data_IF_262412037754
#
_entry.id   IF_262412037754
#
_cell.length_a   1.000
_cell.length_b   1.000
_cell.length_c   1.000
_cell.angle_alpha   90.00
_cell.angle_beta   90.00
_cell.angle_gamma   90.00
#
_symmetry.space_group_name_H-M   'P 1'
#
loop_
_entity.id
_entity.type
_entity.pdbx_description
1 polymer ?
#
# COMPACT_ATOMS: atom_id res chain seq x y z
N UNK A 1 -14.36 -23.88 -18.43
CA UNK A 1 -13.02 -22.88 -17.78
C UNK A 1 -13.93 -21.84 -18.15
N UNK A 2 -14.31 -21.18 -17.42
CA UNK A 2 -16.10 -19.72 -17.53
C UNK A 2 -14.62 -18.47 -17.94
N UNK A 3 -15.15 -17.53 -18.61
CA UNK A 3 -14.54 -16.49 -18.71
C UNK A 3 -14.01 -15.58 -17.62
N UNK A 4 -12.94 -15.41 -17.37
CA UNK A 4 -12.54 -14.63 -16.14
C UNK A 4 -12.55 -13.50 -17.78
N UNK A 5 -13.65 -12.22 -16.66
CA UNK A 5 -13.17 -10.95 -17.10
C UNK A 5 -12.01 -10.38 -17.60
N UNK A 6 -12.27 -9.99 -18.54
CA UNK A 6 -11.18 -9.24 -19.42
C UNK A 6 -10.61 -7.90 -18.43
N UNK A 7 -9.62 -7.99 -17.27
CA UNK A 7 -9.12 -7.06 -16.87
C UNK A 7 -8.06 -5.93 -17.69
N UNK A 8 -8.45 -4.77 -17.78
CA UNK A 8 -7.54 -3.68 -18.25
C UNK A 8 -6.33 -4.32 -18.21
N UNK A 9 -5.80 -4.87 -16.23
CA UNK A 9 -4.62 -4.80 -15.97
C UNK A 9 -3.62 -5.59 -16.68
N UNK A 10 -4.17 -6.49 -17.54
CA UNK A 10 -3.60 -7.89 -18.20
C UNK A 10 -2.85 -7.05 -19.38
N UNK A 11 -3.01 -6.11 -20.11
CA UNK A 11 -2.21 -5.29 -21.36
C UNK A 11 -1.61 -4.17 -20.20
N UNK A 12 -1.11 -4.19 -19.59
CA UNK A 12 -0.38 -3.62 -18.94
C UNK A 12 1.15 -3.65 -19.06
N UNK A 13 1.69 -5.88 -19.17
CA UNK A 13 3.13 -5.46 -19.49
C UNK A 13 3.07 -5.35 -21.31
N UNK A 14 1.50 -6.34 -21.84
CA UNK A 14 2.27 -6.04 -23.02
C UNK A 14 2.33 -4.50 -23.41
N UNK A 15 2.01 -3.30 -23.32
CA UNK A 15 1.96 -2.01 -22.92
C UNK A 15 3.27 -1.24 -23.16
N UNK A 16 3.55 -2.35 -21.93
CA UNK A 16 5.28 -1.75 -21.48
C UNK A 16 6.26 -2.36 -22.62
N UNK A 17 5.84 -3.72 -22.56
CA UNK A 17 6.93 -3.80 -23.97
C UNK A 17 7.05 -3.80 -25.13
N UNK A 18 5.33 -3.35 -25.20
CA UNK A 18 5.55 -2.75 -26.95
C UNK A 18 6.15 -1.08 -26.69
N UNK A 19 6.11 -0.36 -25.71
CA UNK A 19 6.63 0.89 -25.10
C UNK A 19 8.37 0.57 -25.48
N UNK A 20 8.64 -0.16 -24.83
CA UNK A 20 10.36 -0.25 -24.54
C UNK A 20 10.56 -0.66 -26.13
N UNK A 21 10.13 -1.61 -26.86
CA UNK A 21 10.20 -2.10 -28.03
C UNK A 21 10.15 -0.96 -28.99
N UNK A 22 9.33 -0.17 -29.18
CA UNK A 22 9.42 1.09 -29.84
C UNK A 22 10.75 1.87 -29.49
N UNK A 23 10.81 2.33 -28.05
CA UNK A 23 11.54 3.43 -28.02
C UNK A 23 13.11 2.95 -28.63
N UNK A 24 13.40 1.16 -27.59
CA UNK A 24 14.68 0.86 -28.56
C UNK A 24 14.99 0.67 -29.74
N UNK A 25 14.26 0.12 -30.71
CA UNK A 25 14.02 -0.78 -32.09
C UNK A 25 13.70 0.55 -33.33
N UNK A 26 12.42 1.47 -32.76
CA UNK A 26 12.12 2.31 -33.47
C UNK A 26 12.99 3.32 -33.46
N UNK A 27 13.67 4.06 -33.17
CA UNK A 27 14.64 5.13 -32.74
C UNK A 27 15.93 4.75 -33.57
N UNK A 28 16.08 3.39 -33.35
CA UNK A 28 17.82 2.86 -33.93
C UNK A 28 17.33 2.51 -35.25
N UNK A 29 15.92 2.26 -35.79
CA UNK A 29 15.83 2.15 -37.54
C UNK A 29 15.46 3.43 -38.19
N UNK A 30 15.26 4.45 -37.43
CA UNK A 30 14.63 6.01 -37.35
C UNK A 30 16.32 6.05 -37.85
N UNK A 31 17.30 6.13 -36.88
CA UNK A 31 18.73 7.03 -36.94
C UNK A 31 19.35 6.26 -38.09
N UNK A 32 18.73 4.84 -38.45
CA UNK A 32 20.07 4.03 -39.65
C UNK A 32 19.45 5.15 -40.83
N UNK A 33 18.69 5.11 -41.03
CA UNK A 33 17.48 5.84 -42.24
C UNK A 33 17.44 7.52 -42.39
N UNK A 34 18.04 8.39 -41.37
CA UNK A 34 17.65 9.53 -41.27
C UNK A 34 19.39 10.37 -41.77
N UNK A 35 19.67 10.62 -43.38
CA UNK A 35 21.36 10.88 -43.30
C UNK A 35 21.42 11.98 -42.90
N UNK A 36 20.29 12.72 -42.58
CA UNK A 36 21.28 14.45 -41.63
C UNK A 36 22.11 13.66 -40.24
N UNK A 37 21.86 12.67 -40.03
CA UNK A 37 22.56 12.55 -38.56
C UNK A 37 22.53 10.79 -38.67
N UNK A 38 23.36 10.18 -39.37
CA UNK A 38 23.59 8.49 -38.90
C UNK A 38 24.09 8.44 -37.40
N UNK A 39 23.78 7.19 -37.43
CA UNK A 39 23.70 6.43 -35.98
C UNK A 39 24.99 6.08 -36.31
N UNK A 40 26.29 5.92 -34.92
CA UNK A 40 27.40 5.81 -35.32
C UNK A 40 27.63 4.48 -33.89
N UNK A 41 28.60 3.61 -34.29
CA UNK A 41 28.91 2.25 -33.78
C UNK A 41 28.89 2.45 -32.44
N UNK A 42 29.39 3.47 -31.75
CA UNK A 42 29.14 3.62 -30.27
C UNK A 42 28.37 4.03 -29.46
N UNK A 43 27.16 4.72 -30.65
CA UNK A 43 25.64 4.96 -29.99
C UNK A 43 25.04 3.71 -30.14
N UNK A 44 25.16 2.78 -31.17
CA UNK A 44 24.31 1.56 -31.33
C UNK A 44 24.64 0.52 -30.23
N UNK A 45 25.83 0.30 -29.59
CA UNK A 45 26.19 -0.61 -28.32
C UNK A 45 25.80 -0.15 -27.82
N UNK A 46 25.41 1.62 -27.30
CA UNK A 46 25.02 2.12 -25.87
C UNK A 46 23.57 1.51 -26.02
N UNK A 47 23.12 2.30 -26.73
CA UNK A 47 21.45 2.24 -27.00
C UNK A 47 20.86 0.44 -26.50
N UNK A 48 22.05 -0.53 -27.11
CA UNK A 48 21.45 -1.87 -27.53
C UNK A 48 22.04 -2.55 -25.66
N UNK A 49 23.26 -1.84 -25.21
CA UNK A 49 23.49 -2.39 -23.99
C UNK A 49 22.51 -2.01 -22.94
N UNK A 50 21.97 -0.70 -23.13
CA UNK A 50 20.66 0.06 -22.01
C UNK A 50 19.41 -0.65 -22.21
N UNK A 51 19.31 -1.17 -23.74
CA UNK A 51 18.18 -1.78 -23.77
C UNK A 51 17.72 -3.23 -23.20
N UNK A 52 18.88 -3.46 -23.24
CA UNK A 52 19.16 -5.12 -22.63
C UNK A 52 19.31 -5.58 -21.10
N UNK A 53 20.24 -4.13 -20.38
CA UNK A 53 19.17 -3.78 -18.93
C UNK A 53 18.00 -3.68 -18.49
N UNK A 54 17.41 -2.86 -19.13
CA UNK A 54 16.24 -2.34 -18.83
C UNK A 54 15.23 -3.96 -19.12
N UNK A 55 15.26 -4.92 -20.62
CA UNK A 55 14.46 -5.83 -20.09
C UNK A 55 15.00 -6.87 -19.30
N UNK A 56 16.48 -6.43 -19.28
CA UNK A 56 16.51 -7.81 -17.55
C UNK A 56 15.98 -7.71 -16.52
N UNK A 57 15.95 -5.92 -16.08
CA UNK A 57 15.33 -5.95 -15.16
C UNK A 57 13.61 -5.61 -14.70
N UNK A 58 13.37 -5.62 -16.15
CA UNK A 58 12.23 -5.38 -16.01
C UNK A 58 11.23 -6.74 -16.18
N UNK A 59 11.75 -7.83 -17.06
CA UNK A 59 11.83 -8.84 -16.14
C UNK A 59 11.61 -9.66 -15.20
N UNK A 60 12.47 -9.54 -14.29
CA UNK A 60 12.89 -9.71 -13.31
C UNK A 60 11.66 -9.03 -12.10
N UNK A 61 11.81 -7.54 -12.69
CA UNK A 61 10.81 -7.18 -11.69
C UNK A 61 9.32 -7.83 -11.71
N UNK A 62 8.73 -8.36 -13.31
CA UNK A 62 7.62 -8.58 -13.31
C UNK A 62 7.30 -10.42 -12.91
N UNK A 63 8.50 -11.15 -12.88
CA UNK A 63 8.72 -12.68 -12.37
C UNK A 63 8.92 -12.77 -11.44
N UNK A 64 9.92 -12.09 -10.53
CA UNK A 64 10.24 -12.39 -9.30
C UNK A 64 9.45 -12.70 -8.67
N UNK A 65 8.73 -13.67 -7.55
CA UNK A 65 8.25 -13.85 -6.64
C UNK A 65 8.49 -12.87 -5.28
N UNK A 66 7.48 -12.08 -4.91
CA UNK A 66 7.10 -10.74 -4.23
C UNK A 66 7.09 -11.52 -2.37
N UNK A 67 7.40 -12.84 -2.82
CA UNK A 67 7.04 -13.31 -1.66
C UNK A 67 6.32 -13.42 -0.90
N UNK A 68 6.37 -14.38 0.26
CA UNK A 68 4.78 -14.97 1.22
C UNK A 68 5.28 -14.92 2.81
N UNK A 69 4.28 -14.79 3.71
CA UNK A 69 4.91 -15.33 4.80
C UNK A 69 4.69 -16.30 5.37
N UNK A 70 5.95 -17.26 5.78
CA UNK A 70 6.08 -19.19 5.80
C UNK A 70 5.03 -19.24 6.55
N UNK A 71 4.76 -20.56 6.49
CA UNK A 71 3.26 -21.19 7.33
C UNK A 71 3.84 -21.70 8.49
N UNK A 72 3.27 -21.26 9.28
CA UNK A 72 3.17 -21.09 11.11
C UNK A 72 4.67 -20.81 11.23
N UNK A 73 4.85 -19.28 10.53
CA UNK A 73 5.23 -18.67 10.83
C UNK A 73 4.76 -17.59 12.65
N UNK A 74 5.33 -17.64 13.70
CA UNK A 74 4.88 -16.95 14.61
C UNK A 74 5.75 -15.65 15.20
N UNK A 75 5.11 -14.13 15.86
CA UNK A 75 5.89 -12.96 15.96
C UNK A 75 6.43 -13.80 17.44
N UNK A 76 8.19 -13.47 17.35
CA UNK A 76 8.62 -13.09 18.43
C UNK A 76 7.90 -12.61 19.44
N UNK A 77 8.92 -12.97 20.94
CA UNK A 77 7.99 -12.61 22.08
C UNK A 77 8.60 -11.32 22.07
N UNK A 78 9.42 -10.48 21.83
CA UNK A 78 9.45 -8.82 21.43
C UNK A 78 8.11 -8.49 20.78
N UNK A 79 7.93 -8.94 19.86
CA UNK A 79 6.73 -8.12 19.21
C UNK A 79 5.63 -8.75 19.80
N UNK A 80 5.09 -9.85 20.63
CA UNK A 80 3.85 -10.23 21.05
C UNK A 80 3.64 -8.99 22.57
N UNK A 81 4.93 -8.89 23.33
CA UNK A 81 4.58 -7.71 24.03
C UNK A 81 4.52 -6.43 23.42
N UNK A 82 5.18 -6.04 22.37
CA UNK A 82 4.74 -4.63 21.87
C UNK A 82 3.23 -4.83 21.22
N UNK A 83 2.79 -5.54 21.10
CA UNK A 83 1.47 -6.15 20.51
C UNK A 83 0.30 -5.85 22.00
N UNK A 84 0.62 -6.76 23.10
CA UNK A 84 0.29 -6.35 24.23
C UNK A 84 -0.45 -5.03 24.63
N UNK A 85 0.65 -3.95 24.61
CA UNK A 85 0.43 -3.15 25.46
C UNK A 85 -0.13 -1.91 24.72
N UNK A 86 0.10 -2.07 22.83
CA UNK A 86 -0.51 -0.80 22.52
C UNK A 86 -1.82 -0.84 22.31
N UNK A 87 -1.92 -1.77 21.94
CA UNK A 87 -3.90 -1.81 22.11
C UNK A 87 -4.34 -3.33 22.92
N UNK A 88 -3.13 -4.33 22.56
CA UNK A 88 -3.89 -5.68 22.88
C UNK A 88 -3.30 -6.80 21.62
N UNK A 89 -3.28 -6.44 20.40
CA UNK A 89 -3.44 -7.39 19.59
C UNK A 89 -2.46 -7.29 18.37
N UNK A 90 -2.18 -8.35 18.26
CA UNK A 90 -1.00 -9.20 17.58
C UNK A 90 -1.78 -9.08 15.49
N UNK A 91 -1.23 -8.58 14.80
CA UNK A 91 -1.50 -8.52 13.61
C UNK A 91 -2.19 -9.80 13.15
N UNK A 92 -3.08 -9.39 12.77
CA UNK A 92 -3.93 -11.40 12.16
C UNK A 92 -4.01 -10.76 10.79
N UNK A 93 -3.92 -12.22 9.80
CA UNK A 93 -4.77 -12.10 8.69
C UNK A 93 -5.78 -12.87 8.39
N UNK A 94 -6.65 -12.72 8.67
CA UNK A 94 -7.92 -13.54 8.39
C UNK A 94 -7.71 -14.64 7.04
N UNK A 95 -7.66 -14.05 6.18
CA UNK A 95 -7.91 -14.83 4.81
C UNK A 95 -6.58 -15.26 4.80
N UNK A 96 -5.41 -15.54 5.13
CA UNK A 96 -3.99 -16.09 5.04
C UNK A 96 -4.02 -16.90 6.47
N UNK A 97 -5.11 -16.43 7.67
CA UNK A 97 -5.14 -17.77 8.35
C UNK A 97 -3.82 -17.35 9.28
N UNK A 98 -2.92 -16.55 9.13
CA UNK A 98 -1.47 -16.19 9.66
C UNK A 98 -1.13 -14.88 10.22
N UNK A 99 -0.42 -15.06 11.36
CA UNK A 99 0.51 -13.36 11.88
C UNK A 99 0.91 -12.87 10.90
N UNK A 100 0.88 -11.59 10.87
CA UNK A 100 1.13 -10.60 9.30
C UNK A 100 2.74 -10.78 10.54
N UNK A 101 4.10 -10.63 9.94
CA UNK A 101 5.37 -9.88 9.99
C UNK A 101 4.75 -8.56 10.09
N UNK A 102 5.82 -7.56 10.68
CA UNK A 102 6.02 -6.06 10.70
C UNK A 102 6.11 -5.59 9.55
N UNK A 103 5.40 -4.54 8.87
CA UNK A 103 6.05 -3.83 7.45
C UNK A 103 5.26 -5.22 6.54
N UNK A 104 4.11 -6.23 6.55
CA UNK A 104 3.64 -6.87 5.82
C UNK A 104 1.99 -6.76 6.26
N UNK A 105 1.66 -7.09 4.47
CA UNK A 105 0.11 -6.42 4.41
C UNK A 105 -0.43 -7.54 3.39
N UNK A 106 -1.68 -7.44 3.58
CA UNK A 106 -2.38 -8.46 2.76
C UNK A 106 -2.85 -7.46 0.96
N UNK A 107 -1.99 -8.21 0.27
CA UNK A 107 -2.47 -7.80 -1.03
C UNK A 107 -3.75 -8.32 -1.97
N UNK A 108 -4.49 -7.38 -2.17
CA UNK A 108 -6.08 -8.33 -2.77
C UNK A 108 -5.70 -8.82 -4.20
N UNK A 109 -5.08 -8.61 -4.73
CA UNK A 109 -4.57 -8.63 -6.05
C UNK A 109 -3.84 -10.00 -6.37
N UNK A 110 -2.77 -9.95 -5.55
CA UNK A 110 -1.86 -11.19 -4.94
C UNK A 110 -2.19 -12.28 -4.13
N UNK A 111 -3.43 -12.04 -3.74
CA UNK A 111 -4.33 -12.78 -2.45
C UNK A 111 -3.16 -13.86 -1.45
N UNK A 112 -2.62 -12.94 -1.11
CA UNK A 112 -1.50 -13.39 0.03
C UNK A 112 -1.19 -12.01 0.53
N UNK A 113 -0.34 -12.45 1.91
CA UNK A 113 0.59 -11.46 2.54
C UNK A 113 1.83 -11.66 2.09
N UNK A 114 2.07 -10.35 1.94
CA UNK A 114 3.70 -9.77 0.99
C UNK A 114 4.46 -9.31 2.07
N UNK A 115 5.89 -10.13 2.41
CA UNK A 115 6.37 -9.06 3.30
C UNK A 115 6.91 -7.87 2.72
N UNK A 116 7.26 -6.77 3.90
CA UNK A 116 7.83 -5.28 3.12
C UNK A 116 7.00 -5.11 2.22
N UNK A 117 5.55 -4.89 2.19
CA UNK A 117 5.01 -4.40 1.05
C UNK A 117 4.93 -3.23 0.71
N UNK A 118 4.92 -2.45 -0.86
CA UNK A 118 5.29 -1.24 -1.15
C UNK A 118 4.51 -1.28 -2.27
N UNK A 119 3.89 -1.57 -2.49
CA UNK A 119 2.43 -1.69 -3.65
C UNK A 119 2.29 -2.76 -4.23
N UNK A 120 1.09 -3.22 -4.82
CA UNK A 120 0.60 -3.71 -6.51
C UNK A 120 0.84 -2.91 -7.51
N UNK A 121 2.14 -3.48 -8.32
CA UNK A 121 1.82 -2.26 -9.41
C UNK A 121 1.48 -2.74 -10.92
N UNK A 122 0.10 -2.06 -11.30
CA UNK A 122 -0.27 -2.79 -12.37
C UNK A 122 0.72 -2.74 -13.52
N UNK A 123 1.71 -2.13 -13.95
CA UNK A 123 3.01 -2.17 -14.48
C UNK A 123 3.78 -3.71 -14.92
N UNK A 124 3.74 -4.09 -13.70
CA UNK A 124 4.54 -4.94 -13.61
C UNK A 124 3.75 -6.57 -13.34
N UNK A 125 2.04 -6.15 -13.33
CA UNK A 125 0.97 -7.59 -12.56
C UNK A 125 1.81 -8.01 -11.83
N UNK A 126 2.50 -7.64 -10.21
CA UNK A 126 3.56 -8.03 -9.68
C UNK A 126 3.67 -6.96 -8.42
N UNK A 127 3.58 -7.40 -7.15
CA UNK A 127 3.47 -6.71 -6.03
C UNK A 127 5.12 -6.13 -5.55
N UNK A 128 5.45 -4.88 -5.80
CA UNK A 128 6.73 -4.62 -5.32
C UNK A 128 7.03 -4.55 -3.98
N UNK A 129 7.87 -5.16 -3.20
CA UNK A 129 7.82 -5.77 -2.09
C UNK A 129 9.31 -6.03 -1.27
N UNK A 130 10.05 -6.47 -0.14
CA UNK A 130 11.38 -6.72 0.43
C UNK A 130 12.25 -7.39 -1.05
N UNK A 131 11.91 -8.34 -1.53
CA UNK A 131 12.18 -8.80 -2.55
C UNK A 131 13.07 -8.59 -3.90
N UNK A 132 11.33 -7.80 -4.35
CA UNK A 132 10.98 -7.46 -5.92
C UNK A 132 11.27 -5.86 -5.91
N UNK A 133 11.30 -5.39 -4.69
CA UNK A 133 11.92 -3.29 -5.10
C UNK A 133 13.08 -3.44 -5.25
N UNK A 134 14.28 -3.89 -5.23
CA UNK A 134 15.67 -3.88 -5.53
C UNK A 134 15.75 -4.16 -7.44
N UNK A 135 14.86 -5.12 -8.08
CA UNK A 135 14.92 -5.27 -9.46
C UNK A 135 13.62 -3.98 -9.67
N UNK A 136 12.53 -3.40 -9.56
CA UNK A 136 12.13 -2.26 -9.72
C UNK A 136 13.06 -1.15 -9.75
N UNK A 137 13.77 -0.95 -8.76
CA UNK A 137 14.19 0.33 -7.99
C UNK A 137 16.04 0.60 -9.88
N UNK A 138 16.03 -0.64 -9.69
CA UNK A 138 17.13 -1.00 -11.37
C UNK A 138 16.43 -0.83 -12.55
N UNK A 139 15.15 -1.55 -12.41
CA UNK A 139 14.27 -1.25 -14.06
C UNK A 139 14.23 0.53 -14.07
N UNK A 140 13.80 1.29 -13.09
CA UNK A 140 13.36 2.37 -12.99
C UNK A 140 14.91 3.22 -13.41
N UNK A 141 15.83 2.51 -12.70
CA UNK A 141 17.06 3.39 -13.07
C UNK A 141 17.61 3.39 -14.82
N UNK A 142 17.75 2.30 -14.72
CA UNK A 142 18.22 1.75 -16.57
C UNK A 142 16.97 2.39 -17.52
N UNK A 143 15.58 2.39 -17.17
CA UNK A 143 14.59 3.00 -17.84
C UNK A 143 15.04 4.92 -17.99
N UNK A 144 15.62 5.38 -16.79
CA UNK A 144 15.56 6.74 -16.96
C UNK A 144 16.66 6.85 -17.64
N UNK A 145 17.75 6.13 -17.08
CA UNK A 145 19.19 6.49 -18.28
C UNK A 145 18.90 6.02 -19.53
N UNK A 146 18.18 5.54 -20.14
CA UNK A 146 18.11 4.98 -21.40
C UNK A 146 17.43 5.91 -22.47
N UNK A 147 16.11 6.12 -21.78
CA UNK A 147 15.35 7.31 -22.32
C UNK A 147 16.21 8.87 -21.88
N UNK A 148 16.52 9.29 -20.91
CA UNK A 148 17.45 10.57 -21.35
C UNK A 148 18.42 10.29 -21.88
N UNK A 149 19.29 9.45 -22.26
CA UNK A 149 20.51 9.35 -23.44
C UNK A 149 20.14 9.15 -24.87
N UNK A 150 18.46 8.33 -25.38
CA UNK A 150 17.83 8.34 -26.17
C UNK A 150 17.14 10.19 -26.98
N UNK A 151 16.65 10.76 -25.33
CA UNK A 151 16.10 12.09 -25.58
C UNK A 151 17.39 13.11 -26.52
N UNK A 152 18.84 13.06 -26.24
CA UNK A 152 19.84 13.74 -26.27
C UNK A 152 20.39 13.37 -27.94
N UNK A 153 20.03 12.05 -28.09
CA UNK A 153 20.11 11.47 -29.65
C UNK A 153 19.20 12.10 -30.45
N UNK A 154 17.40 12.62 -30.08
CA UNK A 154 16.39 12.79 -30.49
C UNK A 154 16.97 14.36 -30.78
N UNK A 155 17.08 15.00 -29.62
CA UNK A 155 17.25 16.06 -29.77
C UNK A 155 18.46 16.85 -30.57
N UNK A 156 19.35 15.96 -31.01
CA UNK A 156 20.45 15.79 -31.73
C UNK A 156 19.36 16.02 -33.68
N UNK A 157 18.61 15.57 -33.40
CA UNK A 157 18.24 15.58 -35.15
C UNK A 157 16.81 16.64 -35.20
N UNK A 158 16.10 16.72 -33.79
CA UNK A 158 15.30 17.37 -34.21
C UNK A 158 16.27 19.36 -34.53
N UNK A 159 16.89 19.20 -33.87
CA UNK A 159 17.90 20.99 -33.49
C UNK A 159 18.25 20.93 -35.41
N UNK A 160 18.81 19.82 -36.15
CA UNK A 160 18.93 19.81 -36.98
C UNK A 160 18.17 20.01 -38.37
N UNK A 161 16.71 19.49 -37.97
CA UNK A 161 15.54 19.86 -38.75
C UNK A 161 15.45 20.85 -38.70
N UNK A 162 15.23 21.67 -37.50
CA UNK A 162 14.90 22.72 -36.88
C UNK A 162 15.97 24.16 -37.44
N UNK A 163 17.14 23.99 -37.91
CA UNK A 163 18.25 24.53 -37.90
C UNK A 163 17.77 24.70 -39.59
N UNK A 164 17.20 23.22 -40.29
CA UNK A 164 17.05 23.64 -42.06
C UNK A 164 15.65 23.74 -42.11
N UNK A 165 14.58 24.68 -41.31
CA UNK A 165 13.18 25.00 -41.52
C UNK A 165 13.04 25.79 -42.69
N UNK A 166 14.11 26.61 -42.91
CA UNK A 166 13.82 27.57 -44.66
C UNK A 166 14.45 26.79 -45.95
N UNK A 167 15.12 25.67 -45.33
CA UNK A 167 14.85 25.21 -46.90
C UNK A 167 13.68 24.77 -47.54
N UNK A 168 13.52 24.92 -48.61
CA UNK A 168 12.85 24.05 -49.71
C UNK A 168 12.62 22.46 -49.19
N UNK A 169 10.97 21.67 -48.95
CA UNK A 169 10.82 20.43 -49.08
C UNK A 169 11.38 19.45 -49.09
N UNK A 170 11.61 19.47 -50.68
CA UNK A 170 12.28 18.35 -51.36
C UNK A 170 14.01 18.22 -51.00
N UNK A 171 14.48 18.92 -49.81
CA UNK A 171 15.80 18.68 -49.74
C UNK A 171 15.84 18.55 -47.90
N UNK A 172 14.78 18.74 -47.70
CA UNK A 172 14.98 18.04 -45.89
C UNK A 172 14.33 16.54 -46.12
N UNK A 173 14.13 16.11 -44.78
CA UNK A 173 13.60 14.54 -44.30
C UNK A 173 11.95 14.32 -45.18
N UNK A 174 11.55 13.44 -45.45
CA UNK A 174 10.40 13.00 -45.63
C UNK A 174 9.54 12.98 -44.69
N UNK A 175 7.92 13.23 -45.12
CA UNK A 175 6.70 13.80 -44.50
C UNK A 175 6.78 12.73 -43.13
N UNK A 176 7.15 11.43 -43.27
CA UNK A 176 6.91 10.36 -43.08
C UNK A 176 8.01 10.03 -41.81
N UNK A 177 9.28 10.54 -42.20
CA UNK A 177 10.02 10.89 -41.48
C UNK A 177 10.54 12.12 -40.01
N UNK A 178 9.58 13.07 -40.35
CA UNK A 178 9.43 13.65 -39.83
C UNK A 178 8.07 13.45 -38.49
N UNK A 179 7.18 12.86 -38.85
CA UNK A 179 6.44 12.66 -38.34
C UNK A 179 6.39 11.58 -37.51
N UNK A 180 7.62 10.58 -37.97
CA UNK A 180 8.02 9.48 -37.01
C UNK A 180 8.87 10.05 -35.87
N UNK A 181 9.86 11.14 -36.33
CA UNK A 181 10.50 12.03 -35.07
C UNK A 181 9.75 12.61 -34.04
N UNK A 182 8.66 12.65 -34.54
CA UNK A 182 7.62 14.20 -33.58
C UNK A 182 7.01 13.04 -32.66
N UNK A 183 6.37 11.66 -32.85
CA UNK A 183 6.19 10.88 -31.83
C UNK A 183 7.47 9.92 -31.49
N UNK A 184 8.31 9.88 -31.81
CA UNK A 184 9.72 9.42 -30.96
C UNK A 184 9.89 10.50 -29.52
N UNK A 185 9.82 11.34 -30.21
CA UNK A 185 10.47 12.79 -29.35
C UNK A 185 9.22 13.10 -28.40
N UNK A 186 8.19 13.17 -28.68
CA UNK A 186 7.29 13.38 -27.75
C UNK A 186 7.04 11.99 -26.43
N UNK A 187 6.92 10.77 -27.46
CA UNK A 187 6.85 9.54 -26.48
C UNK A 187 7.99 9.82 -25.55
N UNK A 188 9.10 9.88 -25.64
CA UNK A 188 10.31 9.56 -25.04
C UNK A 188 9.91 10.87 -24.24
N UNK A 189 9.87 11.90 -24.13
CA UNK A 189 10.02 13.26 -23.57
C UNK A 189 9.06 13.03 -22.02
N UNK A 190 8.00 12.40 -22.92
CA UNK A 190 6.50 12.28 -21.45
C UNK A 190 6.62 10.74 -20.69
N UNK A 191 7.63 9.96 -21.29
CA UNK A 191 7.92 9.06 -20.87
C UNK A 191 9.06 9.21 -19.87
N UNK A 192 10.02 10.22 -20.19
CA UNK A 192 10.70 10.46 -19.34
C UNK A 192 10.75 11.23 -18.12
N UNK A 193 9.92 11.99 -18.15
CA UNK A 193 9.58 12.89 -17.19
C UNK A 193 8.79 11.89 -16.37
N UNK A 194 7.23 11.05 -16.80
CA UNK A 194 6.85 10.36 -15.72
C UNK A 194 7.65 9.46 -15.16
N UNK A 195 8.61 8.72 -15.79
CA UNK A 195 9.27 7.69 -15.09
C UNK A 195 10.77 8.30 -14.25
N UNK A 196 10.89 9.71 -14.34
CA UNK A 196 11.88 10.37 -13.54
C UNK A 196 11.13 10.54 -12.10
N UNK A 197 9.86 11.03 -12.21
CA UNK A 197 9.06 11.12 -10.81
C UNK A 197 9.36 9.83 -10.62
N UNK A 198 8.88 9.02 -10.71
CA UNK A 198 8.78 7.82 -10.02
C UNK A 198 9.74 7.21 -9.55
N UNK A 199 10.97 7.50 -10.28
CA UNK A 199 12.11 7.23 -9.75
C UNK A 199 12.73 8.16 -8.55
N UNK A 200 12.41 9.25 -8.54
CA UNK A 200 12.45 10.46 -7.76
C UNK A 200 11.83 9.57 -6.28
N UNK A 201 10.63 9.55 -6.55
CA UNK A 201 10.12 8.76 -5.15
C UNK A 201 10.64 7.85 -4.90
N UNK A 202 10.99 6.55 -5.75
CA UNK A 202 11.69 5.20 -5.48
C UNK A 202 13.22 5.61 -4.79
N UNK A 203 13.31 6.65 -4.87
CA UNK A 203 14.93 6.55 -4.45
C UNK A 203 14.79 7.67 -3.29
N UNK A 204 13.72 8.66 -2.46
CA UNK A 204 13.42 9.28 -1.29
C UNK A 204 12.58 7.78 -0.85
N UNK A 205 12.10 7.13 -0.88
CA UNK A 205 11.35 5.94 -0.09
C UNK A 205 12.62 4.94 0.19
N UNK A 206 13.58 4.90 -1.09
CA UNK A 206 15.12 4.08 -0.41
C UNK A 206 15.99 4.70 0.22
N UNK A 207 15.90 6.16 0.64
CA UNK A 207 16.84 7.10 1.32
C UNK A 207 16.00 7.03 3.11
N UNK A 208 14.72 7.75 2.75
CA UNK A 208 14.01 7.03 4.09
C UNK A 208 13.51 6.01 4.69
N UNK A 209 13.82 4.76 4.11
CA UNK A 209 13.57 3.31 4.66
C UNK A 209 12.30 3.56 4.85
N UNK A 210 11.11 3.69 3.77
CA UNK A 210 9.93 3.73 3.88
C UNK A 210 8.74 3.42 2.66
N UNK A 211 8.10 2.63 3.22
CA UNK A 211 7.43 2.25 2.00
C UNK A 211 6.00 2.93 1.38
N UNK A 212 5.58 2.84 0.32
CA UNK A 212 4.11 3.81 -0.27
C UNK A 212 3.27 3.71 0.90
N UNK A 213 2.85 2.45 1.49
CA UNK A 213 1.98 2.40 1.99
C UNK A 213 2.32 3.20 4.02
N UNK A 214 3.78 2.71 4.26
CA UNK A 214 4.03 3.41 5.24
C UNK A 214 3.74 4.94 5.18
N UNK A 215 4.42 5.70 4.24
CA UNK A 215 4.26 6.81 4.10
C UNK A 215 2.85 7.33 4.31
N UNK A 216 1.84 6.58 3.54
CA UNK A 216 0.71 7.11 4.20
C UNK A 216 0.09 6.75 5.50
N UNK A 217 0.62 5.67 6.55
CA UNK A 217 0.31 5.45 7.50
C UNK A 217 1.03 6.90 8.27
N UNK A 218 2.06 7.09 7.91
CA UNK A 218 2.78 8.14 8.60
C UNK A 218 2.37 9.49 8.46
N UNK A 219 1.14 10.25 7.69
CA UNK A 219 0.60 11.37 6.75
C UNK A 219 -0.70 11.08 7.64
N UNK A 220 -0.82 9.50 7.80
CA UNK A 220 -2.60 9.10 8.42
C UNK A 220 -2.33 9.82 10.05
N UNK A 221 -1.04 9.58 10.69
CA UNK A 221 -0.70 9.70 12.43
C UNK A 221 -0.63 11.07 12.57
N UNK A 222 -0.15 12.12 11.43
CA UNK A 222 0.37 13.29 11.79
C UNK A 222 -1.64 13.71 11.45
N UNK A 223 -2.06 13.43 10.77
CA UNK A 223 -3.28 14.20 10.54
C UNK A 223 -4.48 14.05 11.86
N UNK A 224 -4.01 12.77 12.39
CA UNK A 224 -4.48 12.20 14.28
C UNK A 224 -4.16 12.67 15.03
N UNK A 225 -2.76 13.15 14.58
CA UNK A 225 -2.11 14.46 15.71
C UNK A 225 -2.23 15.79 15.31
N UNK A 226 -2.82 16.14 14.89
CA UNK A 226 -3.30 17.44 14.15
C UNK A 226 -5.00 17.10 14.97
N UNK A 227 -5.44 15.95 14.46
CA UNK A 227 -6.93 16.08 15.37
C UNK A 227 -7.12 16.16 16.98
N UNK A 228 -5.80 15.40 17.57
CA UNK A 228 -5.97 15.09 18.70
C UNK A 228 -5.93 16.71 19.57
N UNK A 229 -4.75 17.74 18.60
CA UNK A 229 -4.21 18.74 19.16
C UNK A 229 -5.45 19.83 19.24
N UNK A 230 -6.34 19.62 18.46
CA UNK A 230 -7.31 20.44 18.36
C UNK A 230 -8.67 19.85 19.42
N UNK A 231 -8.74 18.63 20.14
CA UNK A 231 -9.86 18.29 20.63
C UNK A 231 -8.58 17.67 21.86
N UNK A 232 -8.02 18.72 22.75
CA UNK A 232 -7.58 18.42 24.04
C UNK A 232 -6.51 17.53 23.72
N UNK A 233 -5.76 16.81 23.01
CA UNK A 233 -4.46 15.78 23.14
C UNK A 233 -5.37 14.29 22.82
N UNK A 234 -6.43 14.12 23.13
CA UNK A 234 -7.10 12.91 23.21
C UNK A 234 -7.94 12.88 21.50
N UNK A 235 -8.17 11.89 21.12
CA UNK A 235 -9.63 11.40 20.40
C UNK A 235 -10.84 10.52 20.69
N UNK A 236 -11.96 10.61 20.45
CA UNK A 236 -12.59 10.03 20.57
C UNK A 236 -13.12 8.54 19.62
N UNK A 237 -12.39 7.49 20.67
CA UNK A 237 -12.34 5.94 20.02
C UNK A 237 -13.88 5.89 20.23
N UNK A 238 -14.58 4.07 19.67
CA UNK A 238 -15.56 3.54 19.50
C UNK A 238 -16.01 3.18 21.03
N UNK A 239 -17.04 3.43 21.52
CA UNK A 239 -17.75 2.89 22.46
C UNK A 239 -17.71 4.57 24.06
N UNK A 240 -16.78 5.47 23.43
CA UNK A 240 -16.43 6.11 24.07
C UNK A 240 -15.36 6.40 24.95
N UNK A 241 -14.52 5.66 24.11
CA UNK A 241 -12.76 5.64 24.76
C UNK A 241 -12.21 6.74 24.40
N UNK A 242 -11.78 7.36 25.13
CA UNK A 242 -10.69 8.85 24.82
C UNK A 242 -9.40 7.74 24.62
N UNK A 243 -8.81 8.04 23.21
CA UNK A 243 -7.44 7.50 23.00
C UNK A 243 -6.87 8.78 22.68
N UNK A 244 -5.32 9.10 23.45
CA UNK A 244 -4.57 9.43 23.40
C UNK A 244 -3.54 9.54 22.83
N UNK A 245 -3.73 10.26 21.86
CA UNK A 245 -2.20 10.51 20.57
C UNK A 245 -1.37 11.41 21.01
N UNK A 246 -0.28 10.71 20.69
CA UNK A 246 1.40 11.52 21.13
C UNK A 246 1.86 10.85 19.55
N UNK A 247 2.32 12.21 19.08
CA UNK A 247 3.70 11.77 18.34
C UNK A 247 4.56 10.56 18.47
N UNK A 248 5.00 9.88 17.34
CA UNK A 248 5.66 8.61 17.05
C UNK A 248 6.28 9.07 16.02
N UNK A 249 7.97 8.80 16.24
CA UNK A 249 8.79 8.71 14.90
C UNK A 249 8.79 7.58 14.43
N UNK A 250 9.24 7.31 13.07
CA UNK A 250 9.54 6.41 12.04
C UNK A 250 10.50 5.58 12.38
N UNK A 251 10.11 4.30 13.13
CA UNK A 251 10.88 3.11 13.63
C UNK A 251 12.14 2.73 12.97
N UNK A 252 12.03 2.64 11.58
CA UNK A 252 12.37 1.97 10.18
C UNK A 252 13.69 3.16 9.71
N UNK A 253 13.66 4.34 10.21
CA UNK A 253 15.00 5.32 9.45
C UNK A 253 15.87 4.94 10.04
N UNK A 254 16.92 3.94 9.97
CA UNK A 254 17.94 3.73 10.63
C UNK A 254 19.46 4.15 10.12
N UNK A 255 19.20 5.41 9.32
CA UNK A 255 20.17 6.39 8.49
C UNK A 255 20.11 5.90 7.14
N UNK A 256 20.61 7.24 6.55
CA UNK A 256 20.54 6.81 4.73
C UNK A 256 21.47 5.66 4.51
N UNK A 257 22.35 5.47 4.67
CA UNK A 257 23.48 3.99 4.29
C UNK A 257 22.78 2.99 4.38
N UNK A 258 22.40 2.96 5.44
CA UNK A 258 21.93 1.55 6.28
C UNK A 258 20.63 1.36 5.75
N UNK A 259 19.62 2.34 5.29
CA UNK A 259 18.44 2.97 4.63
C UNK A 259 18.58 1.99 3.16
N UNK A 260 19.50 2.57 2.64
CA UNK A 260 19.77 2.03 0.88
C UNK A 260 20.35 0.39 1.05
N UNK A 261 20.84 0.40 2.09
CA UNK A 261 21.24 -1.17 2.13
C UNK A 261 20.55 -2.43 2.36
N UNK A 262 19.69 -1.67 3.15
CA UNK A 262 18.30 -2.68 3.43
C UNK A 262 17.41 -2.36 2.16
N UNK A 263 17.16 -1.34 1.85
CA UNK A 263 16.38 -1.56 0.42
C UNK A 263 17.11 -2.41 -0.81
N UNK A 264 18.15 -2.26 -0.93
CA UNK A 264 19.10 -3.13 -2.20
C UNK A 264 19.38 -4.48 -1.29
N UNK A 265 18.44 -5.39 -0.40
CA UNK A 265 18.91 -6.37 0.04
C UNK A 265 20.52 -6.56 0.49
N UNK A 266 20.60 -6.01 1.23
CA UNK A 266 21.21 -6.13 2.39
C UNK A 266 23.23 -6.16 2.20
N UNK A 267 22.77 -6.10 1.19
CA UNK A 267 24.36 -5.50 0.25
C UNK A 267 24.89 -4.19 0.18
N UNK A 268 26.04 -4.13 0.97
CA UNK A 268 27.28 -2.97 0.89
C UNK A 268 27.69 -2.91 -0.49
N UNK A 269 27.62 -4.12 -1.39
CA UNK A 269 28.19 -3.65 -2.43
C UNK A 269 27.43 -2.19 -3.75
N UNK A 270 28.17 -1.21 -3.51
CA UNK A 270 27.01 -0.34 -4.67
C UNK A 270 27.05 -0.79 -6.21
N UNK A 271 28.11 -1.49 -6.38
CA UNK A 271 27.95 -1.88 -7.95
C UNK A 271 27.08 -2.54 -8.23
N UNK A 272 26.82 -3.64 -7.29
CA UNK A 272 25.23 -4.55 -7.16
C UNK A 272 24.21 -4.04 -7.31
N UNK A 273 23.86 -2.46 -6.59
CA UNK A 273 22.85 -2.01 -6.76
C UNK A 273 22.66 -1.34 -8.00
N UNK A 274 23.13 -1.57 -8.66
CA UNK A 274 23.14 -1.30 -10.83
C UNK A 274 23.60 -2.49 -11.16
N UNK A 275 23.91 -3.66 -10.88
CA UNK A 275 23.99 -4.79 -11.24
C UNK A 275 22.50 -5.04 -11.92
N UNK A 276 22.29 -5.43 -13.15
CA UNK A 276 20.74 -5.88 -13.76
C UNK A 276 20.86 -7.68 -13.47
N UNK A 277 21.78 -8.28 -12.95
CA UNK A 277 22.09 -9.87 -12.46
C UNK A 277 22.14 -9.54 -11.39
N UNK A 278 22.06 -8.94 -10.61
CA UNK A 278 22.61 -8.98 -8.86
C UNK A 278 21.28 -9.96 -7.92
N UNK A 279 22.13 -10.79 -7.29
CA UNK A 279 20.31 -11.75 -6.66
C UNK A 279 19.69 -10.99 -5.83
N UNK A 280 18.37 -11.78 -6.16
CA UNK A 280 17.60 -11.42 -5.51
C UNK A 280 17.96 -11.88 -3.72
N UNK A 281 17.14 -11.00 -2.65
CA UNK A 281 17.01 -10.56 -1.24
C UNK A 281 17.12 -12.56 -0.28
N UNK A 282 17.37 -12.75 -0.04
CA UNK A 282 17.22 -14.22 0.71
C UNK A 282 15.98 -13.95 1.53
N UNK A 283 15.16 -15.19 1.41
CA UNK A 283 13.50 -15.04 1.63
C UNK A 283 13.30 -14.76 3.27
N UNK A 284 14.18 -15.33 4.01
CA UNK A 284 14.70 -15.07 5.59
C UNK A 284 14.38 -13.67 5.96
N UNK A 285 14.83 -13.24 4.90
CA UNK A 285 15.54 -11.45 5.86
C UNK A 285 14.15 -10.35 5.46
N UNK A 286 13.03 -10.67 4.89
CA UNK A 286 12.00 -10.01 5.24
C UNK A 286 10.68 -10.06 5.96
N UNK A 287 11.05 -10.95 7.26
CA UNK A 287 10.46 -10.76 8.03
C UNK A 287 10.73 -10.05 9.42
N UNK A 288 12.16 -9.87 9.29
CA UNK A 288 12.44 -9.05 10.56
C UNK A 288 13.30 -7.47 10.26
N UNK A 289 12.94 -6.77 10.81
CA UNK A 289 14.16 -5.12 10.14
C UNK A 289 14.16 -5.05 11.68
N UNK A 290 15.61 -4.17 11.36
CA UNK A 290 15.57 -3.16 12.39
C UNK A 290 15.70 -1.82 12.52
N UNK A 291 15.46 -1.31 13.32
CA UNK A 291 14.55 0.00 14.54
C UNK A 291 15.64 1.28 14.75
N UNK A 292 15.30 2.03 14.91
CA UNK A 292 16.47 2.92 15.19
C UNK A 292 16.45 3.01 16.71
N UNK A 293 15.65 2.76 17.50
CA UNK A 293 15.54 2.70 19.00
C UNK A 293 15.30 3.86 19.28
N UNK A 294 14.81 4.95 18.50
CA UNK A 294 14.12 6.51 18.69
C UNK A 294 12.97 6.16 19.68
N UNK A 295 12.01 5.19 19.39
CA UNK A 295 10.99 5.21 20.38
C UNK A 295 11.57 4.11 21.94
N UNK A 296 10.61 3.91 22.62
CA UNK A 296 10.45 2.82 23.49
C UNK A 296 10.20 1.53 22.93
N UNK A 297 10.58 0.39 23.25
CA UNK A 297 10.79 -0.93 22.63
C UNK A 297 8.89 -1.38 22.77
N UNK A 298 8.64 -1.04 23.65
CA UNK A 298 6.98 -1.53 24.05
C UNK A 298 5.72 -0.80 23.36
N UNK A 299 6.59 0.56 22.25
CA UNK A 299 5.24 1.24 21.12
C UNK A 299 5.39 0.05 20.20
N UNK A 300 4.04 0.00 19.44
CA UNK A 300 4.33 -0.67 18.57
C UNK A 300 3.88 0.47 17.26
N UNK A 301 4.56 -0.23 15.67
CA UNK A 301 4.13 0.54 14.63
C UNK A 301 3.29 -0.31 13.84
N UNK A 302 2.24 -0.12 13.65
CA UNK A 302 1.27 1.40 13.19
C UNK A 302 1.03 1.91 13.97
N UNK A 303 1.17 3.67 14.93
CA UNK A 303 0.42 4.10 16.14
C UNK A 303 -1.12 3.32 16.03
N UNK A 304 -1.50 2.95 17.39
CA UNK A 304 -2.69 3.00 17.65
C UNK A 304 -3.76 3.59 17.10
N UNK A 305 -4.59 3.63 15.91
CA UNK A 305 -5.77 4.25 15.53
C UNK A 305 -7.04 4.67 15.92
N UNK A 306 -7.49 5.39 16.73
CA UNK A 306 -8.85 5.66 17.42
C UNK A 306 -9.46 4.69 16.51
N UNK A 307 -9.72 4.81 14.90
CA UNK A 307 -10.49 4.81 14.22
C UNK A 307 -10.28 3.36 14.01
N UNK A 308 -9.46 2.70 14.12
CA UNK A 308 -9.52 1.38 14.16
C UNK A 308 -9.72 0.33 15.10
N UNK A 309 -9.88 1.30 16.76
CA UNK A 309 -10.44 0.52 17.95
C UNK A 309 -11.37 -0.57 17.68
N UNK A 310 -11.81 -1.67 18.26
CA UNK A 310 -12.58 -2.39 18.31
C UNK A 310 -13.79 -1.81 19.24
N UNK A 311 -14.91 -1.54 18.78
CA UNK A 311 -15.66 -1.53 19.70
C UNK A 311 -15.88 -2.33 20.87
N UNK A 312 -15.77 -2.49 22.11
CA UNK A 312 -15.63 -3.53 23.18
C UNK A 312 -17.01 -4.04 23.44
N UNK A 313 -16.97 -5.07 23.83
CA UNK A 313 -17.56 -5.90 23.66
C UNK A 313 -19.04 -5.30 24.97
N UNK A 314 -20.09 -4.91 23.98
CA UNK A 314 -21.27 -4.53 24.98
C UNK A 314 -21.57 -5.43 26.41
N UNK A 315 -21.41 -5.05 27.10
CA UNK A 315 -21.40 -5.51 28.87
C UNK A 315 -22.64 -6.81 28.87
N UNK A 316 -22.41 -7.90 28.30
CA UNK A 316 -23.92 -8.40 28.17
C UNK A 316 -24.64 -8.86 29.63
N UNK A 317 -23.77 -7.92 30.78
CA UNK A 317 -24.72 -8.33 31.61
C UNK A 317 -25.88 -7.71 32.17
N UNK A 318 -26.18 -6.48 31.37
CA UNK A 318 -27.21 -5.84 31.23
C UNK A 318 -28.29 -6.45 29.80
N UNK A 319 -27.29 -7.32 29.18
CA UNK A 319 -28.63 -7.93 28.19
C UNK A 319 -29.42 -8.64 28.55
N UNK A 320 -29.06 -9.65 29.76
CA UNK A 320 -30.05 -10.53 31.12
C UNK A 320 -30.67 -10.00 32.07
N UNK A 321 -30.44 -8.65 32.26
CA UNK A 321 -30.90 -8.24 33.92
C UNK A 321 -32.06 -7.63 33.24
N UNK A 322 -33.25 -8.03 33.78
CA UNK A 322 -34.27 -7.61 33.68
C UNK A 322 -34.84 -7.10 35.29
N UNK A 323 -34.98 -5.32 34.95
CA UNK A 323 -35.40 -4.67 35.79
C UNK A 323 -36.80 -5.20 36.70
N UNK A 324 -36.50 -5.97 37.65
CA UNK A 324 -38.12 -6.13 38.53
C UNK A 324 -39.03 -5.01 38.90
N UNK A 325 -39.08 -4.21 38.23
CA UNK A 325 -40.04 -2.61 38.81
C UNK A 325 -40.58 -3.22 38.19
N UNK A 326 -41.57 -4.10 37.19
CA UNK A 326 -42.65 -3.61 36.19
C UNK A 326 -43.40 -5.08 36.53
N UNK A 327 -43.22 -5.70 37.86
CA UNK A 327 -43.99 -7.04 37.98
C UNK A 327 -45.27 -6.20 39.49
N UNK A 328 -45.77 -4.93 39.61
CA UNK A 328 -46.41 -4.08 40.29
C UNK A 328 -47.40 -3.78 39.73
N UNK A 329 -48.42 -4.89 38.59
CA UNK A 329 -49.92 -4.04 38.16
C UNK A 329 -50.31 -5.32 37.53
N UNK A 330 -51.48 -5.45 37.79
CA UNK A 330 -52.21 -6.38 37.64
C UNK A 330 -52.89 -6.37 36.50
N UNK A 331 -52.40 -6.81 35.02
CA UNK A 331 -53.11 -6.95 33.91
C UNK A 331 -52.29 -8.32 32.93
N UNK A 332 -52.99 -9.30 32.45
CA UNK A 332 -52.06 -9.89 31.76
C UNK A 332 -51.99 -9.36 30.09
N UNK A 333 -52.38 -8.15 29.97
CA UNK A 333 -52.17 -7.58 28.84
C UNK A 333 -51.41 -6.45 28.53
N UNK A 334 -50.90 -5.68 29.79
CA UNK A 334 -49.57 -5.39 29.95
C UNK A 334 -48.19 -5.72 29.37
N UNK A 335 -48.74 -6.88 30.20
CA UNK A 335 -47.11 -8.15 29.69
C UNK A 335 -47.03 -8.71 28.28
N UNK A 336 -47.85 -8.46 27.15
CA UNK A 336 -47.30 -8.98 26.23
C UNK A 336 -47.00 -7.48 25.22
N UNK A 337 -47.48 -6.61 25.53
CA UNK A 337 -46.59 -5.15 24.51
C UNK A 337 -45.93 -5.35 25.65
N UNK A 338 -45.53 -5.29 26.92
CA UNK A 338 -43.49 -5.45 27.24
C UNK A 338 -42.93 -6.21 26.48
N UNK A 339 -43.80 -7.39 26.32
CA UNK A 339 -43.15 -8.63 25.94
C UNK A 339 -42.65 -8.68 24.64
N UNK A 340 -43.34 -7.96 23.37
CA UNK A 340 -43.52 -7.56 22.33
C UNK A 340 -42.52 -6.52 22.06
N UNK A 341 -42.50 -5.36 22.87
CA UNK A 341 -41.48 -4.88 22.60
C UNK A 341 -39.94 -4.75 23.23
N UNK A 342 -39.42 -6.13 24.17
CA UNK A 342 -38.57 -6.71 24.35
C UNK A 342 -38.00 -7.74 23.19
N UNK A 343 -39.04 -8.17 22.82
CA UNK A 343 -38.61 -9.40 21.96
C UNK A 343 -38.33 -8.96 20.44
N UNK A 344 -39.11 -7.22 19.84
CA UNK A 344 -38.45 -6.28 18.93
C UNK A 344 -37.05 -5.78 19.15
N UNK A 345 -36.30 -5.04 20.61
CA UNK A 345 -35.47 -4.82 20.85
C UNK A 345 -34.16 -5.99 20.65
N UNK A 346 -34.30 -7.25 21.29
CA UNK A 346 -33.69 -8.50 20.83
C UNK A 346 -33.57 -8.45 19.81
N UNK A 347 -34.73 -8.85 18.90
CA UNK A 347 -34.63 -8.66 17.30
C UNK A 347 -33.73 -7.77 16.45
N UNK A 348 -33.56 -6.37 17.41
CA UNK A 348 -33.05 -5.59 16.87
C UNK A 348 -31.76 -5.43 17.06
N UNK A 349 -31.12 -6.12 18.33
CA UNK A 349 -29.92 -6.45 18.64
C UNK A 349 -29.69 -7.79 18.11
N UNK A 350 -29.95 -8.48 17.77
CA UNK A 350 -30.01 -10.07 17.03
C UNK A 350 -29.89 -9.58 15.36
N UNK A 351 -30.31 -8.50 14.91
CA UNK A 351 -30.18 -8.47 13.44
C UNK A 351 -29.59 -7.05 13.29
N UNK A 352 -28.78 -5.97 14.45
CA UNK A 352 -27.45 -6.14 13.79
C UNK A 352 -26.83 -6.84 13.32
N UNK A 353 -26.14 -6.43 11.54
CA UNK A 353 -26.07 -7.48 11.26
C UNK A 353 -24.74 -8.33 11.57
N UNK A 354 -24.04 -9.16 11.37
CA UNK A 354 -22.86 -9.91 11.30
C UNK A 354 -22.04 -8.88 9.79
N UNK A 355 -22.27 -7.75 9.52
CA UNK A 355 -22.00 -6.68 8.55
C UNK A 355 -20.93 -6.08 10.10
N UNK A 356 -19.92 -5.35 9.22
CA UNK A 356 -19.03 -4.52 9.55
C UNK A 356 -19.36 -2.99 9.53
N UNK A 357 -19.85 -2.61 11.04
CA UNK A 357 -20.23 -1.58 11.23
C UNK A 357 -19.27 -0.64 10.73
N UNK A 358 -19.12 0.07 9.71
CA UNK A 358 -18.04 1.21 9.22
C UNK A 358 -18.47 2.64 10.72
N UNK A 359 -17.04 3.12 11.07
CA UNK A 359 -16.86 4.28 11.15
C UNK A 359 -17.47 5.77 10.57
N UNK A 360 -17.90 6.06 11.05
CA UNK A 360 -19.08 7.68 10.40
C UNK A 360 -17.58 8.74 10.14
N UNK A 361 -17.53 9.16 9.02
CA UNK A 361 -16.45 10.10 8.93
C UNK A 361 -16.28 11.45 10.04
N UNK A 362 -14.97 11.49 10.54
CA UNK A 362 -14.76 12.65 11.62
C UNK A 362 -15.20 14.04 11.75
N UNK A 363 -15.79 14.56 10.34
CA UNK A 363 -16.46 15.87 10.35
C UNK A 363 -18.05 15.67 10.92
N UNK A 364 -18.51 14.58 10.39
CA UNK A 364 -19.99 13.89 10.71
C UNK A 364 -19.86 14.10 12.37
N UNK A 365 -19.06 12.73 12.69
CA UNK A 365 -18.58 12.67 14.75
C UNK A 365 -18.73 13.92 14.92
N UNK A 366 -17.63 14.88 14.69
CA UNK A 366 -17.38 15.94 15.34
C UNK A 366 -18.66 17.32 15.27
N UNK A 367 -19.87 16.91 14.40
CA UNK A 367 -20.53 18.15 14.40
C UNK A 367 -22.06 17.55 15.32
N UNK A 368 -21.86 15.85 15.39
CA UNK A 368 -22.76 15.03 16.16
C UNK A 368 -22.24 15.49 17.84
N UNK A 369 -20.95 15.37 18.19
CA UNK A 369 -20.14 15.99 19.51
C UNK A 369 -20.84 17.55 19.59
N UNK A 370 -20.68 18.11 18.69
CA UNK A 370 -21.05 19.86 18.85
C UNK A 370 -22.45 20.52 18.88
N UNK A 371 -22.85 19.62 18.09
CA UNK A 371 -24.49 19.90 18.30
C UNK A 371 -25.48 18.83 19.57
N UNK A 372 -25.15 17.90 20.26
CA UNK A 372 -25.43 17.49 21.44
C UNK A 372 -26.75 16.67 21.04
N UNK A 373 -26.61 16.20 19.41
CA UNK A 373 -27.49 14.53 19.85
C UNK A 373 -26.84 14.06 19.34
N UNK A 374 -27.61 12.84 20.39
CA UNK A 374 -27.10 11.27 20.98
C UNK A 374 -27.91 10.64 20.06
N UNK A 375 -28.41 11.08 18.60
CA UNK A 375 -29.08 10.20 17.79
C UNK A 375 -28.19 9.44 17.17
N UNK A 376 -27.80 7.99 17.85
CA UNK A 376 -27.23 6.88 17.85
C UNK A 376 -28.31 6.50 16.50
N UNK A 377 -29.19 7.39 15.68
CA UNK A 377 -29.83 6.64 14.29
C UNK A 377 -28.39 5.77 13.55
N UNK A 378 -28.79 4.02 14.34
CA UNK A 378 -27.77 2.79 13.18
C UNK A 378 -28.43 3.02 11.80
N UNK A 379 -27.69 3.89 10.82
CA UNK A 379 -27.84 3.82 9.21
C UNK A 379 -27.77 2.78 9.18
N UNK A 380 -28.65 2.59 8.93
CA UNK A 380 -29.08 1.32 7.76
C UNK A 380 -29.06 1.52 6.58
N UNK A 381 -28.22 2.17 6.10
CA UNK A 381 -27.74 2.94 4.80
C UNK A 381 -26.91 1.28 3.90
N UNK A 382 -28.09 1.11 2.95
CA UNK A 382 -28.05 0.34 1.78
C UNK A 382 -26.19 -0.01 1.32
N UNK A 383 -25.84 -1.37 1.25
CA UNK A 383 -24.88 -1.99 0.85
C UNK A 383 -24.06 -1.21 -0.42
N UNK A 384 -24.22 -0.25 -0.83
CA UNK A 384 -23.39 0.25 -2.02
C UNK A 384 -22.64 1.40 -1.83
N UNK A 385 -22.51 2.07 -0.82
CA UNK A 385 -21.75 3.22 -0.72
C UNK A 385 -20.11 2.46 -0.08
N UNK A 386 -19.08 1.70 -0.37
CA UNK A 386 -18.07 1.16 0.02
C UNK A 386 -16.86 2.08 0.44
N UNK A 387 -17.51 3.50 -0.02
CA UNK A 387 -16.98 4.82 -0.01
C UNK A 387 -16.70 6.24 1.27
N UNK A 388 -17.63 5.35 1.73
CA UNK A 388 -18.24 6.45 3.44
C UNK A 388 -17.69 5.69 4.19
N UNK A 389 -16.67 6.30 4.95
CA UNK A 389 -16.43 5.86 6.24
C UNK A 389 -14.75 6.29 6.81
N UNK A 390 -14.30 6.29 7.86
CA UNK A 390 -12.62 6.20 8.29
C UNK A 390 -12.16 5.59 7.67
N UNK A 391 -12.53 4.27 7.11
CA UNK A 391 -11.59 3.27 6.94
C UNK A 391 -11.36 3.90 5.15
N UNK A 392 -12.00 4.17 4.29
CA UNK A 392 -11.77 5.45 3.27
C UNK A 392 -11.11 6.42 3.21
N UNK A 393 -9.87 6.77 4.82
CA UNK A 393 -9.75 8.02 4.81
C UNK A 393 -8.66 7.98 3.42
N UNK A 394 -8.33 9.25 2.67
CA UNK A 394 -7.91 9.74 1.84
C UNK A 394 -6.11 10.45 2.17
N UNK A 395 -5.53 10.12 1.73
CA UNK A 395 -4.16 11.32 1.95
C UNK A 395 -4.47 12.50 1.53
N UNK A 396 -3.58 13.34 1.75
CA UNK A 396 -3.38 14.89 1.09
C UNK A 396 -3.91 14.71 -0.88
N UNK A 397 -3.31 13.65 -1.50
CA UNK A 397 -3.08 13.66 -2.78
C UNK A 397 -4.70 12.87 -3.26
N UNK A 398 -5.42 12.68 -2.27
CA UNK A 398 -6.87 11.46 -1.98
C UNK A 398 -6.51 10.10 -2.65
N UNK A 399 -5.90 9.49 -2.07
CA UNK A 399 -4.97 8.44 -2.33
C UNK A 399 -5.83 7.32 -1.05
N UNK A 400 -6.11 5.89 -1.39
CA UNK A 400 -6.25 4.92 -0.28
C UNK A 400 -5.32 3.71 -0.43
N UNK A 401 -5.53 2.50 0.64
CA UNK A 401 -4.79 1.90 0.82
C UNK A 401 -4.88 0.98 -0.23
N UNK A 402 -6.04 0.70 -0.89
CA UNK A 402 -6.75 -0.21 -2.14
C UNK A 402 -5.83 0.06 -3.17
N UNK A 403 -5.31 1.42 -3.22
CA UNK A 403 -4.77 1.81 -4.66
C UNK A 403 -3.23 1.40 -4.71
N UNK A 404 -3.00 1.07 -3.40
CA UNK A 404 -1.43 0.52 -3.95
C UNK A 404 -1.45 -1.21 -3.57
N UNK A 405 -3.42 -1.33 -3.82
CA UNK A 405 -3.13 -2.60 -3.34
C UNK A 405 -3.47 -3.34 -2.49
N UNK A 406 -3.52 -2.88 -1.38
CA UNK A 406 -3.66 -3.52 0.00
C UNK A 406 -5.43 -3.86 -0.07
N UNK A 407 -5.53 -5.02 0.60
CA UNK A 407 -6.54 -5.64 0.76
C UNK A 407 -7.48 -4.23 2.23
N UNK A 408 -8.27 -3.18 1.65
CA UNK A 408 -8.53 -2.78 3.56
C UNK A 408 -9.46 -3.64 4.46
N UNK A 409 -10.39 -4.40 3.61
CA UNK A 409 -10.88 -4.92 4.51
C UNK A 409 -10.01 -6.35 5.22
N UNK A 410 -9.31 -6.83 4.28
CA UNK A 410 -8.59 -7.75 5.66
C UNK A 410 -7.45 -6.66 6.23
N UNK A 411 -7.21 -5.66 6.14
CA UNK A 411 -6.38 -4.58 7.09
C UNK A 411 -6.79 -4.25 8.54
N UNK A 412 -8.13 -3.74 7.67
CA UNK A 412 -9.30 -2.85 9.07
C UNK A 412 -9.88 -3.41 9.98
N UNK A 413 -10.32 -4.76 9.17
CA UNK A 413 -11.54 -5.97 10.34
C UNK A 413 -10.78 -7.65 10.42
N UNK A 414 -10.45 -7.65 9.75
CA UNK A 414 -9.66 -8.98 9.72
C UNK A 414 -8.61 -8.87 10.61
N UNK A 415 -7.92 -8.34 11.11
CA UNK A 415 -6.73 -7.72 11.68
C UNK A 415 -6.88 -8.09 13.09
N UNK A 416 -8.11 -8.13 13.38
CA UNK A 416 -8.43 -8.72 14.93
C UNK A 416 -9.30 -9.72 15.62
N UNK A 417 -9.96 -10.91 14.83
CA UNK A 417 -10.49 -12.29 14.32
C UNK A 417 -9.70 -12.99 14.47
N UNK A 418 -8.74 -13.30 15.50
CA UNK A 418 -7.51 -14.24 15.88
C UNK A 418 -8.77 -15.60 16.61
N UNK A 419 -8.75 -16.73 15.47
CA UNK A 419 -9.92 -17.57 15.81
C UNK A 419 -9.52 -18.26 17.45
N UNK A 420 -10.51 -18.64 17.94
CA UNK A 420 -10.23 -19.05 19.46
C UNK A 420 -9.36 -20.12 19.63
N UNK A 421 -9.73 -20.76 18.90
CA UNK A 421 -8.61 -22.21 19.20
C UNK A 421 -7.11 -21.76 19.43
N UNK A 422 -6.64 -20.96 18.44
CA UNK A 422 -5.31 -20.35 18.38
C UNK A 422 -4.76 -19.09 19.86
N UNK A 423 -6.19 -18.69 20.18
CA UNK A 423 -6.08 -17.71 21.51
C UNK A 423 -5.82 -19.02 22.76
N UNK A 424 -6.80 -20.12 22.80
CA UNK A 424 -6.77 -21.35 23.47
C UNK A 424 -5.53 -21.65 23.69
N UNK A 425 -4.64 -21.88 22.43
CA UNK A 425 -3.57 -22.51 22.31
C UNK A 425 -2.36 -21.71 22.34
N UNK A 426 -2.22 -20.43 22.72
CA UNK A 426 -1.36 -19.37 23.08
C UNK A 426 -1.40 -18.92 24.72
N UNK A 427 -2.65 -19.07 25.29
CA UNK A 427 -3.12 -18.99 27.01
C UNK A 427 -2.13 -20.54 27.50
N UNK A 428 -2.16 -21.38 26.57
CA UNK A 428 -1.98 -22.92 26.90
C UNK A 428 -0.33 -22.94 27.34
N UNK A 429 0.28 -22.40 25.89
CA UNK A 429 1.63 -21.98 26.25
C UNK A 429 2.04 -20.95 27.30
N UNK A 430 1.61 -19.88 27.52
CA UNK A 430 1.54 -18.93 28.46
C UNK A 430 1.98 -19.43 30.22
N UNK A 431 0.60 -20.21 30.20
CA UNK A 431 0.41 -21.01 31.49
C UNK A 431 1.79 -22.00 31.45
N UNK A 432 2.12 -22.77 30.52
CA UNK A 432 3.15 -23.59 30.66
C UNK A 432 4.94 -23.13 30.82
N UNK A 433 4.72 -21.47 30.57
CA UNK A 433 6.20 -20.91 30.73
C UNK A 433 6.39 -20.11 32.09
N UNK A 434 5.20 -19.99 32.68
CA UNK A 434 5.07 -19.63 33.76
C UNK A 434 4.67 -20.77 34.99
N UNK A 435 4.83 -21.80 35.05
CA UNK A 435 5.39 -23.05 35.20
C UNK A 435 6.88 -23.56 35.55
#
# INVERSE_FOLDING_TARGET
MLCSSFSVSRLAIPAVCILIAFLAYTSQIFFLYFEDAPLKEDEVWRINILAICIWICYYRACTVDPGHVPKGWMPSDRERLKADRASGRQRWCRRCEAYKPPRAHHCKTCERCVPKMDHHCPWTSNCVSHFTFPHFARFLFYAVVGIAYLETRLWQRVSKVWGSRHLPSYLGPSMGQIGHLFVLFVTNSLTLFALSLLLLRTLWSLGSNTTTIESWEIERHETLLRRARRLGGSLPGPGGISVHITKQEFPYDIGIWSNIRAGMGGSANVLSWFWPLARTPDRSTGLEFEENGFEDPTVSWPPPDPDRIPLPPMDQRDSFMYDITDTSGTSGQIDIEAFNRRKEADLRRRRAPTEIERRKPFHVRLEEYSNGSSDAEADTGSDDDSDHGEEGWKNSEGERLRDFGVDEEAEFYDEEDIPLALLIQQRAKRQHLSQ
#
